data_IF_552942749425
#
_entry.id   IF_552942749425
#
_cell.length_a   1.000
_cell.length_b   1.000
_cell.length_c   1.000
_cell.angle_alpha   90.00
_cell.angle_beta   90.00
_cell.angle_gamma   90.00
#
_symmetry.space_group_name_H-M   'P 1'
#
loop_
_entity.id
_entity.type
_entity.pdbx_description
1 polymer ?
#
# COMPACT_ATOMS: atom_id res chain seq x y z
N UNK A 1 -20.89 16.73 -9.35
CA UNK A 1 -21.05 15.44 -10.09
C UNK A 1 -19.37 15.06 -9.36
N UNK A 2 -19.51 13.58 -8.96
CA UNK A 2 -18.06 12.77 -8.95
C UNK A 2 -17.52 13.19 -10.22
N UNK A 3 -15.83 13.68 -10.38
CA UNK A 3 -15.19 13.64 -12.34
C UNK A 3 -13.64 12.90 -12.06
N UNK A 4 -13.58 12.51 -10.31
CA UNK A 4 -12.53 11.55 -10.26
C UNK A 4 -12.65 10.44 -8.94
N UNK A 5 -12.23 9.31 -8.92
CA UNK A 5 -11.77 8.48 -7.60
C UNK A 5 -10.88 8.26 -8.01
N UNK A 6 -10.30 8.13 -6.73
CA UNK A 6 -8.66 7.79 -6.34
C UNK A 6 -9.00 6.35 -5.07
N UNK A 7 -8.34 5.66 -4.98
CA UNK A 7 -8.28 4.10 -4.40
C UNK A 7 -6.87 3.64 -3.65
N UNK A 8 -7.01 3.44 -2.76
CA UNK A 8 -5.69 3.32 -1.64
C UNK A 8 -5.32 1.86 -2.54
N UNK A 9 -4.38 0.82 -2.27
CA UNK A 9 -3.98 -0.16 -2.78
C UNK A 9 -4.18 -1.61 -1.42
N UNK A 10 -3.68 -1.25 -0.51
CA UNK A 10 -3.51 -2.82 0.30
C UNK A 10 -5.07 -2.41 1.18
N UNK A 11 -5.20 -3.65 1.45
CA UNK A 11 -6.83 -4.00 2.08
C UNK A 11 -7.80 -3.16 1.55
N UNK A 12 -7.36 -2.56 0.45
CA UNK A 12 -9.17 -1.87 -0.75
C UNK A 12 -8.89 -2.07 -1.95
N UNK A 13 -7.79 -2.43 -3.07
CA UNK A 13 -7.89 -3.31 -4.46
C UNK A 13 -6.91 -4.48 -4.26
N UNK A 14 -6.18 -4.79 -3.43
CA UNK A 14 -5.56 -5.86 -2.97
C UNK A 14 -5.63 -6.40 -1.46
N UNK A 15 -5.49 -7.34 -1.67
CA UNK A 15 -5.01 -8.10 0.29
C UNK A 15 -4.09 -8.79 -0.28
N UNK A 16 -3.26 -9.30 0.78
CA UNK A 16 -2.72 -10.48 0.91
C UNK A 16 -3.33 -11.46 1.60
N UNK A 17 -3.52 -12.62 0.78
CA UNK A 17 -3.72 -13.73 1.03
C UNK A 17 -3.69 -14.52 2.26
N UNK A 18 -4.78 -13.84 3.48
CA UNK A 18 -4.06 -14.05 4.58
C UNK A 18 -5.76 -14.75 5.09
N UNK A 19 -6.52 -15.70 4.58
CA UNK A 19 -7.44 -16.40 5.58
C UNK A 19 -6.86 -17.37 6.66
N UNK A 20 -7.80 -17.48 7.41
CA UNK A 20 -7.42 -18.45 8.58
C UNK A 20 -6.56 -20.17 8.05
N UNK A 21 -6.41 -20.07 6.67
CA UNK A 21 -6.02 -21.52 6.54
C UNK A 21 -4.54 -21.08 5.44
N UNK A 22 -4.30 -19.78 5.39
CA UNK A 22 -3.15 -19.26 4.72
C UNK A 22 -1.35 -19.97 5.06
N UNK A 23 -0.94 -20.32 4.86
CA UNK A 23 -0.15 -20.89 5.13
C UNK A 23 1.22 -19.96 4.97
N UNK A 24 1.59 -19.63 6.50
CA UNK A 24 2.90 -18.50 7.09
C UNK A 24 3.67 -18.83 5.91
N UNK A 25 4.07 -19.86 5.27
CA UNK A 25 5.30 -19.64 4.35
C UNK A 25 4.98 -18.69 3.30
N UNK A 26 3.63 -18.57 2.68
CA UNK A 26 3.34 -17.60 1.66
C UNK A 26 3.51 -16.07 1.96
N UNK A 27 4.01 -15.38 3.03
CA UNK A 27 3.42 -14.31 3.19
C UNK A 27 4.51 -13.54 2.38
N UNK A 28 4.79 -12.14 2.26
CA UNK A 28 6.22 -11.30 2.25
C UNK A 28 7.03 -11.07 3.35
N UNK A 29 6.43 -11.06 4.45
CA UNK A 29 7.34 -10.89 5.64
C UNK A 29 7.88 -12.81 6.25
N UNK A 30 7.75 -13.69 5.20
CA UNK A 30 7.89 -14.97 5.80
C UNK A 30 9.31 -15.06 4.36
N UNK A 31 8.57 -14.86 3.28
CA UNK A 31 9.66 -14.81 2.16
C UNK A 31 11.10 -13.55 2.17
N UNK A 32 10.89 -12.75 2.53
CA UNK A 32 11.49 -11.93 2.74
C UNK A 32 12.71 -12.26 3.96
N UNK A 33 12.16 -13.02 5.27
CA UNK A 33 12.72 -13.44 6.36
C UNK A 33 13.90 -14.55 5.65
N UNK A 34 13.23 -15.61 4.58
CA UNK A 34 13.94 -16.69 4.40
C UNK A 34 14.96 -15.98 3.58
N UNK A 35 14.71 -15.39 2.40
CA UNK A 35 15.82 -14.61 1.83
C UNK A 35 16.79 -14.34 2.56
N UNK A 36 16.56 -13.45 3.41
CA UNK A 36 17.71 -12.94 4.29
C UNK A 36 18.44 -13.54 5.17
N UNK A 37 18.09 -14.56 5.71
CA UNK A 37 18.35 -15.70 6.34
C UNK A 37 19.80 -16.64 5.45
N UNK A 38 19.33 -16.58 4.28
CA UNK A 38 19.67 -17.35 3.18
C UNK A 38 20.84 -16.39 2.88
N UNK A 39 20.83 -15.56 2.46
CA UNK A 39 22.06 -14.30 2.08
C UNK A 39 22.80 -14.23 3.04
N UNK A 40 22.34 -14.18 4.30
CA UNK A 40 23.50 -13.81 5.53
C UNK A 40 23.76 -15.05 5.28
N UNK A 41 23.77 -16.00 5.52
CA UNK A 41 24.48 -17.52 5.21
C UNK A 41 25.47 -17.83 4.47
N UNK A 42 25.05 -17.85 3.34
CA UNK A 42 26.01 -17.49 1.86
C UNK A 42 27.20 -16.67 2.11
N UNK A 43 27.07 -15.40 2.54
CA UNK A 43 28.39 -14.54 2.77
C UNK A 43 29.04 -14.85 4.34
N UNK A 44 28.91 -16.23 4.88
CA UNK A 44 28.96 -16.26 6.06
C UNK A 44 28.88 -15.77 7.46
N UNK A 45 27.96 -14.81 7.52
CA UNK A 45 26.99 -15.01 8.62
C UNK A 45 25.76 -15.83 9.70
N UNK A 46 25.90 -16.12 10.39
CA UNK A 46 25.04 -17.41 11.10
C UNK A 46 24.82 -16.33 12.59
N UNK A 47 23.11 -16.38 12.29
CA UNK A 47 22.74 -15.87 13.54
C UNK A 47 21.15 -16.91 13.66
N UNK A 48 20.57 -16.74 14.52
CA UNK A 48 19.73 -17.65 15.15
C UNK A 48 18.38 -16.89 14.90
N UNK A 49 17.52 -17.71 14.56
CA UNK A 49 16.30 -17.24 13.79
C UNK A 49 15.63 -15.80 14.79
N UNK A 50 15.60 -15.72 15.95
CA UNK A 50 14.80 -14.74 16.80
C UNK A 50 15.18 -13.53 16.23
N UNK A 51 17.32 -13.39 15.85
CA UNK A 51 17.92 -12.09 15.91
C UNK A 51 17.27 -11.74 14.72
N UNK A 52 17.07 -12.15 13.79
CA UNK A 52 16.63 -11.78 11.88
C UNK A 52 15.27 -11.13 12.82
N UNK A 53 14.09 -12.02 13.02
CA UNK A 53 13.16 -12.17 13.45
C UNK A 53 12.82 -10.18 14.05
N UNK A 54 13.57 -10.87 14.94
CA UNK A 54 13.29 -9.18 16.50
C UNK A 54 14.28 -8.00 15.34
N UNK A 55 14.98 -8.21 14.54
CA UNK A 55 15.83 -7.31 13.33
C UNK A 55 14.32 -6.61 12.58
N UNK A 56 13.75 -6.89 12.02
CA UNK A 56 12.57 -7.21 11.09
C UNK A 56 11.25 -6.37 11.84
N UNK A 57 11.02 -6.93 13.16
CA UNK A 57 9.65 -6.31 14.16
C UNK A 57 10.56 -5.09 14.12
N UNK A 58 11.36 -4.60 14.81
CA UNK A 58 11.84 -3.62 15.30
C UNK A 58 11.99 -2.41 13.55
N UNK A 59 12.36 -3.09 12.72
CA UNK A 59 12.30 -1.86 11.49
C UNK A 59 10.81 -1.91 10.69
N UNK A 60 9.66 -2.44 11.15
CA UNK A 60 8.55 -2.43 11.22
C UNK A 60 7.87 -1.45 11.90
N UNK A 61 8.24 -1.25 13.46
CA UNK A 61 8.43 -0.09 14.70
C UNK A 61 8.49 1.02 14.03
N UNK A 62 9.78 1.11 13.50
CA UNK A 62 10.41 2.41 13.24
C UNK A 62 9.41 2.94 11.75
N UNK A 63 9.60 2.11 10.92
CA UNK A 63 8.93 2.56 9.82
C UNK A 63 7.00 3.04 10.55
N UNK A 64 6.94 2.41 11.24
CA UNK A 64 5.32 3.05 11.49
C UNK A 64 5.44 4.30 12.62
N UNK A 65 6.45 4.32 13.21
CA UNK A 65 7.07 5.98 13.96
C UNK A 65 7.28 6.94 12.39
N UNK A 66 8.21 6.54 11.41
CA UNK A 66 8.19 7.24 10.45
C UNK A 66 7.13 7.71 9.37
N UNK A 67 6.39 6.57 9.53
CA UNK A 67 4.90 7.00 8.54
C UNK A 67 4.32 8.01 9.36
N UNK A 68 3.73 7.63 10.71
CA UNK A 68 3.23 8.89 11.23
C UNK A 68 3.86 10.59 11.35
N UNK A 69 4.94 10.40 11.27
CA UNK A 69 5.94 11.37 11.06
C UNK A 69 6.20 11.96 10.05
N UNK A 70 5.33 11.43 9.13
CA UNK A 70 5.83 11.82 7.64
C UNK A 70 7.17 11.94 7.26
N UNK A 71 8.01 10.80 7.21
CA UNK A 71 9.58 10.36 7.03
C UNK A 71 9.11 9.30 6.25
N UNK A 72 9.94 9.32 4.90
CA UNK A 72 10.32 7.80 4.47
C UNK A 72 11.24 7.28 5.21
N UNK A 73 11.01 6.30 4.99
CA UNK A 73 11.27 4.73 5.68
C UNK A 73 10.96 3.99 4.73
N UNK A 74 11.75 3.51 4.03
CA UNK A 74 11.70 2.13 2.50
C UNK A 74 12.68 1.24 2.97
N UNK A 75 13.09 0.43 1.51
CA UNK A 75 13.78 -1.05 1.76
C UNK A 75 15.11 -0.46 2.07
N UNK A 76 15.91 0.40 1.48
CA UNK A 76 16.96 0.57 1.97
C UNK A 76 17.41 1.23 2.79
N UNK A 77 16.09 1.97 3.86
CA UNK A 77 16.64 2.19 5.63
C UNK A 77 16.42 1.12 6.05
N UNK A 78 15.43 0.35 5.69
CA UNK A 78 15.09 -0.63 6.24
C UNK A 78 16.47 -2.16 6.34
N UNK A 79 17.33 -2.07 5.49
CA UNK A 79 18.21 -2.43 4.82
C UNK A 79 19.20 -2.12 5.96
N UNK A 80 19.94 -0.87 6.14
CA UNK A 80 20.98 -0.34 6.74
C UNK A 80 20.35 -0.89 8.40
N UNK A 81 19.13 -0.19 8.92
CA UNK A 81 18.60 -0.85 10.12
C UNK A 81 18.82 -2.13 10.81
N UNK A 82 18.39 -3.07 9.83
CA UNK A 82 18.44 -4.20 10.33
C UNK A 82 19.78 -4.78 9.90
N UNK A 83 21.06 -4.74 9.29
CA UNK A 83 22.28 -4.94 9.46
C UNK A 83 22.75 -4.21 10.78
N UNK A 84 22.51 -2.76 11.08
CA UNK A 84 23.26 -2.37 12.01
C UNK A 84 22.82 -3.34 13.58
N UNK A 85 21.47 -3.31 13.31
CA UNK A 85 21.23 -4.68 14.41
C UNK A 85 22.06 -5.74 14.66
N UNK A 86 21.66 -6.55 13.64
CA UNK A 86 22.87 -7.63 13.16
C UNK A 86 24.23 -7.26 13.23
N UNK A 87 24.81 -6.61 13.86
CA UNK A 87 25.90 -6.07 13.93
C UNK A 87 26.80 -6.28 12.27
N UNK A 88 26.41 -6.67 11.11
CA UNK A 88 27.18 -6.61 10.32
C UNK A 88 27.37 -5.63 9.02
N UNK A 89 28.17 -5.59 8.49
CA UNK A 89 28.26 -4.64 7.52
C UNK A 89 29.16 -5.54 6.05
N UNK A 90 28.16 -5.89 5.42
CA UNK A 90 27.82 -6.48 3.76
C UNK A 90 28.46 -5.76 2.78
N UNK A 91 29.30 -6.61 2.55
CA UNK A 91 29.90 -5.74 0.82
C UNK A 91 28.81 -5.50 0.01
N UNK A 92 29.00 -4.78 -0.74
CA UNK A 92 27.81 -3.96 -1.74
C UNK A 92 26.79 -5.18 -2.61
N UNK A 93 27.65 -5.88 -3.02
CA UNK A 93 26.92 -7.51 -3.58
C UNK A 93 25.98 -7.92 -3.22
N UNK A 94 26.28 -8.39 -1.74
CA UNK A 94 25.62 -9.04 -0.49
C UNK A 94 24.41 -7.95 -0.13
N UNK A 95 24.52 -6.55 0.18
CA UNK A 95 23.78 -5.34 0.91
C UNK A 95 22.85 -5.44 -0.60
N UNK A 96 23.10 -5.28 -1.99
CA UNK A 96 22.48 -5.56 -2.80
C UNK A 96 21.22 -6.57 -2.72
N UNK A 97 21.49 -7.54 -2.54
CA UNK A 97 21.05 -9.01 -2.51
C UNK A 97 20.15 -8.74 -1.44
N UNK A 98 20.19 -8.29 -0.36
CA UNK A 98 19.48 -7.93 0.64
C UNK A 98 18.12 -7.09 0.30
N UNK A 99 18.42 -6.04 -0.53
CA UNK A 99 17.71 -5.03 -0.64
C UNK A 99 16.63 -5.45 -1.84
N UNK A 100 17.25 -6.16 -2.95
CA UNK A 100 16.42 -7.18 -3.70
C UNK A 100 15.58 -7.94 -3.18
N UNK A 101 15.77 -8.56 -1.97
CA UNK A 101 14.85 -9.52 -1.36
C UNK A 101 13.49 -9.04 -1.22
N UNK A 102 13.21 -7.61 -1.06
CA UNK A 102 12.29 -6.79 -0.68
C UNK A 102 11.21 -6.88 -2.12
N UNK A 103 11.61 -6.85 -2.82
CA UNK A 103 10.81 -6.79 -4.80
C UNK A 103 10.47 -7.97 -4.73
N UNK A 104 11.60 -9.11 -4.71
CA UNK A 104 11.44 -10.39 -4.69
C UNK A 104 10.00 -10.85 -3.61
N UNK A 105 9.97 -10.41 -2.82
CA UNK A 105 8.87 -10.70 -1.71
C UNK A 105 7.71 -10.57 -2.56
N UNK A 106 7.66 -9.08 -2.91
CA UNK A 106 6.47 -8.45 -3.29
C UNK A 106 5.78 -9.14 -4.79
N UNK A 107 6.80 -9.79 -5.71
CA UNK A 107 6.67 -10.30 -6.86
C UNK A 107 6.17 -11.90 -6.45
N UNK A 108 6.42 -12.06 -5.71
CA UNK A 108 6.21 -13.84 -4.72
C UNK A 108 5.15 -13.74 -3.85
N UNK A 109 4.55 -12.32 -3.28
CA UNK A 109 3.14 -12.70 -2.29
C UNK A 109 2.42 -13.51 -3.05
N UNK A 110 1.65 -14.11 -2.17
CA UNK A 110 -0.14 -14.50 -2.67
C UNK A 110 -1.06 -13.22 -2.40
N UNK A 111 -0.90 -13.03 -3.38
CA UNK A 111 -2.54 -11.75 -3.29
C UNK A 111 -3.66 -12.03 -4.06
N UNK A 112 -4.33 -11.29 -3.42
CA UNK A 112 -5.85 -11.46 -4.13
C UNK A 112 -6.51 -9.66 -4.26
N UNK A 113 -7.20 -9.60 -5.79
CA UNK A 113 -8.32 -8.40 -6.27
C UNK A 113 -9.24 -8.24 -4.92
N UNK A 114 -9.76 -7.32 -4.46
CA UNK A 114 -10.90 -7.15 -4.03
C UNK A 114 -11.84 -7.64 -4.62
N UNK A 115 -13.32 -7.96 -4.10
CA UNK A 115 -14.65 -8.19 -4.77
C UNK A 115 -14.93 -6.71 -5.50
N UNK A 116 -15.37 -7.26 -7.12
CA UNK A 116 -16.14 -6.09 -7.54
C UNK A 116 -15.68 -4.88 -8.27
N UNK A 117 -13.95 -5.51 -8.05
CA UNK A 117 -13.27 -4.03 -8.35
C UNK A 117 -12.70 -4.14 -10.03
N UNK A 118 -12.65 -4.89 -10.54
CA UNK A 118 -12.62 -5.17 -11.83
C UNK A 118 -13.95 -4.17 -12.65
N UNK A 119 -14.69 -5.02 -11.91
CA UNK A 119 -16.53 -4.31 -12.46
C UNK A 119 -16.52 -2.68 -12.68
N UNK A 120 -16.27 -2.40 -11.14
CA UNK A 120 -16.06 -0.97 -10.34
C UNK A 120 -15.20 -0.04 -11.35
N UNK A 121 -14.32 -0.64 -11.92
CA UNK A 121 -13.23 0.56 -12.29
C UNK A 121 -13.20 0.95 -14.31
N UNK A 122 -13.94 -0.21 -14.48
CA UNK A 122 -14.64 -0.56 -15.98
C UNK A 122 -15.86 0.14 -16.06
N UNK A 123 -16.73 0.25 -14.67
CA UNK A 123 -18.01 1.10 -15.04
C UNK A 123 -17.94 2.19 -14.45
N UNK A 124 -17.00 2.81 -13.62
CA UNK A 124 -16.22 4.27 -13.55
C UNK A 124 -15.68 4.63 -14.77
N UNK A 125 -14.93 3.82 -15.74
CA UNK A 125 -14.71 4.45 -16.92
C UNK A 125 -15.50 4.65 -17.97
N UNK A 126 -16.37 3.81 -17.71
CA UNK A 126 -17.63 4.19 -18.62
C UNK A 126 -18.64 5.29 -18.39
N UNK A 127 -18.58 6.20 -17.05
CA UNK A 127 -19.18 6.79 -16.83
C UNK A 127 -18.16 8.32 -17.09
N UNK A 128 -17.10 7.98 -17.58
CA UNK A 128 -15.99 8.79 -18.10
C UNK A 128 -15.43 9.69 -16.38
N UNK A 129 -15.60 8.70 -15.49
CA UNK A 129 -14.99 8.88 -14.00
C UNK A 129 -12.87 8.57 -14.67
N UNK A 130 -12.56 9.54 -14.04
CA UNK A 130 -10.92 9.51 -13.93
C UNK A 130 -10.52 8.71 -12.85
N UNK A 131 -9.72 8.23 -12.83
CA UNK A 131 -9.56 6.93 -11.49
C UNK A 131 -7.48 7.37 -10.86
N UNK A 132 -7.62 7.62 -9.87
CA UNK A 132 -6.34 7.25 -9.38
C UNK A 132 -5.83 6.12 -8.61
N UNK A 133 -4.72 5.88 -8.24
CA UNK A 133 -4.31 5.78 -6.77
C UNK A 133 -3.78 6.55 -6.01
N UNK A 134 -4.04 6.51 -4.27
CA UNK A 134 -3.45 7.17 -3.68
C UNK A 134 -2.74 6.02 -2.70
N UNK A 135 -1.55 5.50 -2.48
CA UNK A 135 -1.35 4.61 -1.48
C UNK A 135 -0.17 4.95 -0.32
N UNK A 136 0.23 4.52 0.50
CA UNK A 136 1.27 4.29 1.39
C UNK A 136 2.08 3.32 1.30
N UNK A 137 3.31 3.60 0.84
CA UNK A 137 4.29 2.49 0.27
C UNK A 137 4.84 1.75 1.76
N UNK A 138 5.19 1.03 2.17
CA UNK A 138 5.89 0.63 2.83
C UNK A 138 7.35 -0.30 2.67
N UNK A 139 7.48 -1.48 2.63
CA UNK A 139 8.58 -2.46 2.40
C UNK A 139 8.22 -3.14 0.16
N UNK A 140 7.25 -2.60 0.16
CA UNK A 140 7.22 -2.80 -1.33
C UNK A 140 6.91 -2.15 -1.95
N UNK A 141 8.15 -1.52 -2.87
CA UNK A 141 8.19 -0.40 -4.06
C UNK A 141 6.76 0.10 -4.62
N UNK A 142 6.73 1.01 -5.29
CA UNK A 142 6.05 1.08 -6.19
C UNK A 142 6.01 0.67 -8.05
N UNK A 143 6.73 0.39 -8.28
CA UNK A 143 7.33 -0.20 -9.21
C UNK A 143 6.76 -1.60 -9.19
N UNK A 144 6.82 -2.17 -7.77
CA UNK A 144 6.61 -3.74 -7.65
C UNK A 144 4.82 -3.60 -7.13
N UNK A 145 4.33 -2.58 -6.57
CA UNK A 145 2.68 -2.35 -6.76
C UNK A 145 2.22 -2.67 -8.61
N UNK A 146 2.49 -1.57 -9.02
CA UNK A 146 2.20 -1.84 -11.16
C UNK A 146 2.53 -3.25 -11.68
N UNK A 147 3.76 -3.47 -11.11
CA UNK A 147 3.58 -5.34 -11.94
C UNK A 147 2.66 -6.40 -11.42
N UNK A 148 2.30 -5.87 -9.97
CA UNK A 148 1.07 -6.70 -9.42
C UNK A 148 -0.35 -6.01 -10.07
N UNK A 149 -0.48 -4.92 -10.25
CA UNK A 149 -1.64 -4.32 -10.27
C UNK A 149 -1.64 -5.02 -12.02
N UNK A 150 -0.46 -5.05 -13.04
CA UNK A 150 -1.00 -5.25 -14.21
C UNK A 150 -1.06 -6.97 -14.51
N UNK A 151 -0.67 -7.85 -13.57
CA UNK A 151 -0.66 -8.81 -13.33
C UNK A 151 -2.08 -9.42 -13.12
N UNK A 152 -2.63 -8.40 -12.86
CA UNK A 152 -4.33 -8.71 -12.55
C UNK A 152 -5.39 -8.25 -13.64
N UNK A 153 -4.44 -7.46 -14.36
CA UNK A 153 -5.15 -6.61 -15.88
C UNK A 153 -5.81 -5.17 -15.25
N UNK A 154 -5.64 -4.79 -14.27
CA UNK A 154 -6.54 -3.61 -13.81
C UNK A 154 -5.40 -2.49 -14.07
N UNK A 155 -4.14 -2.81 -13.92
CA UNK A 155 -3.33 -1.48 -13.96
C UNK A 155 -4.30 -0.34 -15.47
N UNK A 156 -4.17 -1.03 -16.64
CA UNK A 156 -4.30 0.04 -17.29
C UNK A 156 -6.21 1.10 -17.19
N UNK A 157 -6.66 1.00 -16.29
CA UNK A 157 -7.74 1.72 -16.01
C UNK A 157 -7.33 3.01 -14.71
N UNK A 158 -6.11 2.63 -14.37
CA UNK A 158 -5.58 4.00 -13.62
C UNK A 158 -5.21 5.14 -14.81
N UNK A 159 -5.17 6.21 -14.46
CA UNK A 159 -5.02 7.29 -15.14
C UNK A 159 -3.80 7.88 -14.61
N UNK A 160 -3.66 8.01 -13.42
CA UNK A 160 -2.56 9.03 -12.47
C UNK A 160 -2.41 7.72 -11.40
N UNK A 161 -1.14 8.19 -10.79
CA UNK A 161 -0.68 6.65 -9.39
C UNK A 161 0.54 7.97 -8.37
N UNK A 162 0.02 8.41 -6.94
CA UNK A 162 0.27 8.40 -6.02
C UNK A 162 0.95 7.73 -4.98
N UNK A 163 2.15 7.09 -5.19
CA UNK A 163 3.20 5.96 -4.07
C UNK A 163 3.90 7.28 -3.41
N UNK A 164 3.68 7.03 -1.78
CA UNK A 164 4.26 7.67 -0.92
C UNK A 164 5.90 7.81 -1.57
N UNK A 165 6.55 6.68 -1.58
CA UNK A 165 7.43 6.31 -1.97
C UNK A 165 8.29 7.17 -3.21
N UNK A 166 7.17 7.32 -4.14
CA UNK A 166 7.62 8.80 -5.40
C UNK A 166 7.53 10.02 -4.87
N UNK A 167 6.56 10.10 -4.26
CA UNK A 167 5.77 11.92 -3.51
C UNK A 167 6.72 12.21 -3.05
N UNK A 168 7.42 11.15 -2.14
CA UNK A 168 7.48 11.74 -0.61
C UNK A 168 6.88 12.23 0.35
N UNK A 169 5.60 11.90 0.44
CA UNK A 169 4.31 12.08 1.25
C UNK A 169 3.18 11.36 1.41
N UNK A 170 3.18 10.99 2.73
CA UNK A 170 1.97 9.75 3.11
C UNK A 170 0.88 10.35 3.43
N UNK A 171 -0.55 9.52 3.86
CA UNK A 171 -1.46 9.91 4.25
C UNK A 171 -1.14 10.08 5.20
N UNK A 172 -2.06 11.06 6.25
CA UNK A 172 -3.26 11.41 5.29
C UNK A 172 -2.48 13.34 5.42
N UNK A 173 -1.59 13.45 5.24
CA UNK A 173 -0.85 14.62 4.74
C UNK A 173 -0.92 15.16 3.68
N UNK A 174 -1.60 16.48 3.05
CA UNK A 174 -2.15 16.92 2.06
C UNK A 174 -1.51 16.81 0.90
N UNK A 175 -0.27 16.68 0.73
CA UNK A 175 0.77 16.39 -0.43
C UNK A 175 0.17 15.30 -0.83
N UNK A 176 0.12 14.41 -0.61
CA UNK A 176 0.10 13.09 -1.53
C UNK A 176 -1.72 13.20 -2.34
N UNK A 177 -2.79 13.69 -1.73
CA UNK A 177 -3.77 14.30 -2.50
C UNK A 177 -3.67 15.10 -2.93
N UNK A 178 -3.06 16.37 -3.16
CA UNK A 178 -2.63 17.42 -4.10
C UNK A 178 -2.29 16.99 -5.32
N UNK A 179 -1.16 15.69 -5.07
CA UNK A 179 0.26 15.44 -6.09
C UNK A 179 -1.12 14.45 -7.40
N UNK A 180 -2.09 13.89 -6.50
CA UNK A 180 -3.16 12.97 -7.31
C UNK A 180 -4.19 14.09 -7.71
N UNK A 181 -4.31 15.21 -7.21
CA UNK A 181 -5.46 15.81 -7.86
C UNK A 181 -4.63 16.81 -9.27
N UNK A 182 -3.21 17.11 -9.08
CA UNK A 182 -2.66 17.53 -10.05
C UNK A 182 -2.94 16.66 -11.59
N UNK A 183 -2.15 15.46 -11.03
CA UNK A 183 -2.40 14.16 -12.37
C UNK A 183 -3.34 14.19 -12.46
N UNK A 184 -4.92 14.04 -11.93
CA UNK A 184 -6.36 13.90 -12.65
C UNK A 184 -6.71 15.11 -12.86
N UNK A 185 -6.22 16.21 -12.90
CA UNK A 185 -6.55 17.05 -13.38
C UNK A 185 -7.56 17.85 -12.82
N UNK A 186 -8.24 17.67 -10.72
CA UNK A 186 -9.19 17.39 -10.02
C UNK A 186 -8.64 19.35 -9.77
N UNK A 187 -9.75 20.17 -9.59
CA UNK A 187 -9.61 21.64 -10.06
C UNK A 187 -10.59 21.69 -8.18
N UNK A 188 -11.43 20.85 -8.43
CA UNK A 188 -12.71 21.33 -6.74
C UNK A 188 -12.55 19.72 -6.16
N UNK A 189 -12.19 19.79 -5.49
CA UNK A 189 -12.28 18.23 -4.25
C UNK A 189 -13.71 18.05 -3.94
N UNK A 190 -14.40 18.47 -4.43
CA UNK A 190 -15.65 18.70 -3.73
C UNK A 190 -16.01 17.30 -4.85
N UNK A 191 -15.27 17.56 -6.09
CA UNK A 191 -15.70 16.67 -7.77
C UNK A 191 -14.96 15.57 -7.20
N UNK A 192 -14.47 15.18 -6.38
CA UNK A 192 -13.73 13.96 -6.23
C UNK A 192 -13.74 12.85 -4.93
N UNK A 193 -13.49 11.66 -5.12
CA UNK A 193 -13.65 10.53 -4.10
C UNK A 193 -12.72 9.83 -3.41
N UNK A 194 -12.39 9.79 -2.57
CA UNK A 194 -11.68 8.24 -1.86
C UNK A 194 -11.81 7.25 -1.45
N UNK A 195 -11.40 6.14 -1.76
CA UNK A 195 -11.99 4.86 -1.24
C UNK A 195 -10.53 4.32 -0.78
N UNK A 196 -10.69 4.19 0.50
CA UNK A 196 -9.99 3.14 1.16
C UNK A 196 -10.48 2.73 2.74
N UNK A 197 -9.58 2.08 3.41
CA UNK A 197 -10.01 0.40 4.51
C UNK A 197 -9.73 1.93 5.43
N UNK A 198 -8.01 2.76 5.73
CA UNK A 198 -7.68 3.34 6.87
C UNK A 198 -8.41 4.69 6.97
N UNK A 199 -9.07 4.66 8.48
CA UNK A 199 -9.68 5.23 9.41
C UNK A 199 -8.56 6.72 9.65
N UNK A 200 -7.78 6.52 9.21
CA UNK A 200 -6.17 7.63 10.29
C UNK A 200 -5.67 8.12 8.88
N UNK A 201 -6.14 7.44 7.76
CA UNK A 201 -5.08 7.62 6.66
C UNK A 201 -5.97 8.13 5.46
N UNK A 202 -6.50 7.00 5.06
CA UNK A 202 -7.69 7.63 3.95
C UNK A 202 -8.91 7.99 4.25
N UNK A 203 -9.46 8.23 5.50
CA UNK A 203 -10.86 8.92 6.10
C UNK A 203 -10.46 10.54 6.42
N UNK A 204 -9.39 9.98 7.08
CA UNK A 204 -9.26 11.68 7.63
C UNK A 204 -8.29 12.74 6.76
N UNK A 205 -7.30 11.85 5.84
CA UNK A 205 -7.28 12.35 4.65
C UNK A 205 -8.02 12.93 3.47
N UNK A 206 -8.70 12.40 3.05
CA UNK A 206 -10.24 13.11 2.22
C UNK A 206 -10.96 13.96 2.84
N UNK A 207 -11.69 13.95 3.92
CA UNK A 207 -12.18 14.44 4.84
C UNK A 207 -11.54 15.84 5.10
N UNK A 208 -10.50 15.68 4.93
CA UNK A 208 -9.45 16.75 5.43
C UNK A 208 -8.99 17.89 3.99
N UNK A 209 -8.76 17.03 2.66
CA UNK A 209 -8.64 17.70 1.64
C UNK A 209 -10.60 18.14 0.91
N UNK A 210 -11.55 17.85 1.78
CA UNK A 210 -12.78 17.74 1.01
C UNK A 210 -13.51 17.49 -0.27
N UNK A 211 -12.46 16.06 0.14
CA UNK A 211 -13.48 14.82 -1.14
C UNK A 211 -14.31 14.14 -0.27
N UNK A 212 -14.94 13.61 -0.94
CA UNK A 212 -16.08 12.07 -0.78
C UNK A 212 -15.65 11.30 -0.17
N UNK A 213 -15.58 10.90 0.71
CA UNK A 213 -14.63 9.93 1.86
C UNK A 213 -15.21 8.28 1.88
N UNK A 214 -15.04 7.30 1.18
CA UNK A 214 -15.45 6.28 1.02
C UNK A 214 -14.56 5.04 1.83
N UNK A 215 -15.02 4.49 3.26
CA UNK A 215 -14.36 3.54 3.69
C UNK A 215 -14.78 2.13 3.49
N UNK A 216 -13.59 1.33 2.92
CA UNK A 216 -13.63 -0.01 2.45
C UNK A 216 -13.55 -0.89 3.19
N UNK A 217 -14.63 -1.71 3.40
CA UNK A 217 -14.10 -3.12 4.69
C UNK A 217 -14.69 -3.92 4.61
N UNK A 218 -14.30 -5.05 3.73
CA UNK A 218 -13.99 -6.18 3.02
C UNK A 218 -12.85 -6.42 3.94
N UNK A 219 -11.76 -6.51 3.51
CA UNK A 219 -10.58 -7.06 4.17
C UNK A 219 -10.24 -6.67 5.45
N UNK A 220 -10.63 -5.32 5.65
CA UNK A 220 -10.00 -4.61 6.78
C UNK A 220 -11.30 -3.90 7.38
N UNK A 221 -11.24 -3.52 8.84
CA UNK A 221 -12.03 -2.77 9.12
C UNK A 221 -12.22 -2.35 10.74
N UNK A 222 -10.99 -1.04 10.66
CA UNK A 222 -9.94 -0.76 11.95
C UNK A 222 -11.21 0.05 12.97
N UNK A 223 -10.79 -0.11 14.05
CA UNK A 223 -11.61 0.25 15.42
C UNK A 223 -12.13 1.41 15.03
N UNK A 224 -13.50 1.91 15.86
CA UNK A 224 -13.95 3.45 15.44
C UNK A 224 -12.92 4.81 16.05
N UNK A 225 -12.03 4.24 17.39
CA UNK A 225 -11.17 4.87 18.23
C UNK A 225 -10.18 5.65 16.75
N UNK A 226 -9.54 4.89 15.77
CA UNK A 226 -8.80 4.84 15.15
C UNK A 226 -8.54 6.33 14.35
N UNK A 227 -9.89 6.88 14.05
CA UNK A 227 -9.94 7.81 13.11
C UNK A 227 -12.02 8.12 12.73
N UNK A 228 -12.15 8.96 11.64
CA UNK A 228 -13.23 8.91 10.97
C UNK A 228 -13.84 7.95 10.41
N UNK A 229 -15.48 7.58 10.24
CA UNK A 229 -15.97 6.84 9.21
C UNK A 229 -15.70 7.10 8.07
N UNK A 230 -15.45 8.27 7.66
CA UNK A 230 -15.92 8.78 6.25
C UNK A 230 -17.36 9.21 6.22
N UNK A 231 -18.04 9.37 5.01
CA UNK A 231 -19.31 9.86 4.26
C UNK A 231 -19.81 8.79 3.81
N UNK A 232 -18.95 7.72 3.65
CA UNK A 232 -19.77 6.10 3.21
C UNK A 232 -19.03 5.03 3.47
N UNK A 233 -19.96 3.58 3.68
CA UNK A 233 -19.00 2.70 3.88
C UNK A 233 -19.50 1.72 2.95
N UNK A 234 -18.47 1.04 2.09
CA UNK A 234 -18.59 -0.12 1.13
C UNK A 234 -17.77 -1.37 1.63
N UNK A 235 -18.63 -2.46 0.93
CA UNK A 235 -17.98 -3.46 1.07
C UNK A 235 -17.60 -4.55 -0.36
N UNK A 236 -18.46 -3.87 -1.11
CA UNK A 236 -17.93 -4.40 -2.69
C UNK A 236 -17.82 -3.44 -3.08
N UNK A 237 -16.84 -3.08 -4.42
CA UNK A 237 -16.60 -2.34 -5.32
C UNK A 237 -17.39 -2.11 -6.28
N UNK A 238 -18.55 -3.23 -6.52
CA UNK A 238 -19.53 -3.47 -7.56
C UNK A 238 -20.46 -2.43 -7.20
N UNK A 239 -20.65 -1.86 -6.01
CA UNK A 239 -21.60 -0.79 -5.21
C UNK A 239 -20.96 0.90 -5.51
N UNK A 240 -19.88 0.61 -5.33
CA UNK A 240 -19.62 2.17 -5.80
C UNK A 240 -19.69 3.36 -6.59
N UNK A 241 -20.34 2.72 -7.98
CA UNK A 241 -20.39 3.96 -8.83
C UNK A 241 -21.76 4.35 -9.01
N UNK A 242 -22.63 3.19 -8.07
CA UNK A 242 -24.19 3.65 -7.94
C UNK A 242 -24.19 4.52 -6.41
N UNK A 243 -23.52 4.32 -5.49
CA UNK A 243 -23.27 4.94 -4.24
C UNK A 243 -22.86 6.16 -4.67
N UNK A 244 -22.25 6.96 -5.75
CA UNK A 244 -21.49 8.19 -5.88
C UNK A 244 -22.59 8.92 -6.76
N UNK A 245 -23.80 8.20 -7.65
CA UNK A 245 -24.96 8.84 -8.45
C UNK A 245 -24.40 8.86 -9.73
N UNK A 246 -23.20 7.56 -10.38
CA UNK A 246 -23.04 7.55 -11.52
C UNK A 246 -23.47 6.36 -12.27
N UNK A 247 -24.11 6.10 -12.28
CA UNK A 247 -25.16 4.51 -12.64
C UNK A 247 -26.79 4.75 -12.38
#
# INVERSE_FOLDING_TARGET
MIEAVTFDYWETLVSEGGGIDAEEDGSMRSRQLASWRRTLWDAGWSFDGVAIESAFDRNWEVFHESWRGNVQHGPVEATQLICAMLGVDPPDDVRQALLDSFDEAGRGATLRTAPGIERCLRDLKAAGVRIGIVCDVGMTPAAILRERLQGFGILAYFDHWSFSDEVGCFKPFPGIFQHAFEGLGVNDPASAAHVGDGRRTDMAGALAMGMTAVRYTHFNDPSPDTGPEGHHVLRDHAELPAMLGLV
#
